data_IF_548203575556
#
_entry.id   IF_548203575556
#
_cell.length_a   1.000
_cell.length_b   1.000
_cell.length_c   1.000
_cell.angle_alpha   90.00
_cell.angle_beta   90.00
_cell.angle_gamma   90.00
#
_symmetry.space_group_name_H-M   'P 1'
#
loop_
_entity.id
_entity.type
_entity.pdbx_description
1 polymer ?
#
# COMPACT_ATOMS: atom_id res chain seq x y z
N UNK A 1 -16.92 10.85 0.76
CA UNK A 1 -17.60 9.92 -0.36
C UNK A 1 -18.68 8.53 0.73
N UNK A 2 -20.24 9.39 1.02
CA UNK A 2 -20.89 8.78 1.84
C UNK A 2 -21.25 7.34 1.61
N UNK A 3 -22.59 6.52 2.16
CA UNK A 3 -22.78 5.23 1.15
C UNK A 3 -24.04 5.16 0.78
N UNK A 4 -24.73 6.37 0.57
CA UNK A 4 -25.32 6.86 -0.10
C UNK A 4 -24.88 7.12 -1.37
N UNK A 5 -23.74 8.35 -2.18
CA UNK A 5 -22.62 8.18 -2.82
C UNK A 5 -22.51 6.60 -3.82
N UNK A 6 -21.93 6.15 -3.17
CA UNK A 6 -22.09 4.59 -3.40
C UNK A 6 -23.39 3.62 -3.81
N UNK A 7 -24.41 3.91 -3.42
CA UNK A 7 -25.23 2.88 -3.61
C UNK A 7 -25.83 3.85 -4.89
N UNK A 8 -25.66 5.33 -4.82
CA UNK A 8 -26.65 5.87 -6.12
C UNK A 8 -25.83 6.25 -7.03
N UNK A 9 -24.63 5.53 -7.13
CA UNK A 9 -23.22 5.72 -7.90
C UNK A 9 -23.24 7.01 -8.46
N UNK A 10 -23.37 7.85 -7.44
CA UNK A 10 -23.12 9.21 -7.85
C UNK A 10 -21.66 9.75 -8.24
N UNK A 11 -21.61 10.87 -9.35
CA UNK A 11 -20.80 11.27 -9.98
C UNK A 11 -19.65 11.94 -9.33
N UNK A 12 -18.94 11.85 -7.78
CA UNK A 12 -18.29 12.29 -6.99
C UNK A 12 -16.71 11.61 -6.85
N UNK A 13 -16.15 12.65 -6.30
CA UNK A 13 -14.66 12.38 -6.19
C UNK A 13 -14.30 12.92 -4.46
N UNK A 14 -12.80 12.01 -4.15
CA UNK A 14 -11.99 13.21 -3.40
C UNK A 14 -10.90 13.23 -3.95
N UNK A 15 -10.36 14.14 -3.51
CA UNK A 15 -8.94 14.82 -4.45
C UNK A 15 -7.72 14.27 -3.59
N UNK A 16 -6.69 14.30 -3.66
CA UNK A 16 -5.63 14.32 -2.47
C UNK A 16 -4.82 15.36 -2.93
N UNK A 17 -4.54 15.44 -1.61
CA UNK A 17 -3.69 17.15 -1.11
C UNK A 17 -2.87 17.94 -2.35
N UNK A 18 -1.94 17.16 -2.98
CA UNK A 18 -1.19 17.73 -3.85
C UNK A 18 -2.37 18.35 -5.49
N UNK A 19 -2.70 17.14 -5.97
CA UNK A 19 -3.90 17.58 -6.61
C UNK A 19 -4.99 18.32 -6.95
N UNK A 20 -5.49 18.28 -5.61
CA UNK A 20 -6.08 19.83 -5.06
C UNK A 20 -5.76 21.09 -5.50
N UNK A 21 -4.54 21.13 -4.81
CA UNK A 21 -3.70 22.48 -5.06
C UNK A 21 -3.15 23.01 -6.44
N UNK A 22 -2.46 21.68 -6.89
CA UNK A 22 -2.63 21.82 -9.07
C UNK A 22 -3.79 22.46 -9.42
N UNK A 23 -4.83 21.79 -9.65
CA UNK A 23 -5.97 21.75 -10.00
C UNK A 23 -7.19 23.36 -10.11
N UNK A 24 -7.20 23.50 -8.38
CA UNK A 24 -7.40 24.65 -7.89
C UNK A 24 -6.73 26.20 -6.94
N UNK A 25 -5.12 25.82 -7.12
CA UNK A 25 -4.51 26.43 -6.54
C UNK A 25 -4.73 27.70 -5.45
N UNK A 26 -5.64 28.35 -5.45
CA UNK A 26 -6.04 29.42 -4.62
C UNK A 26 -7.79 29.36 -4.15
N UNK A 27 -8.41 28.64 -4.44
CA UNK A 27 -9.62 28.15 -4.91
C UNK A 27 -10.37 27.18 -3.92
N UNK A 28 -11.56 27.17 -2.94
CA UNK A 28 -12.01 25.57 -2.38
C UNK A 28 -12.07 24.73 -3.57
N UNK A 29 -11.67 23.79 -2.96
CA UNK A 29 -12.07 22.26 -4.40
C UNK A 29 -13.27 21.87 -4.22
N UNK A 30 -13.79 22.30 -2.51
CA UNK A 30 -15.12 21.49 -2.25
C UNK A 30 -15.96 21.82 -3.02
N UNK A 31 -17.24 20.97 -3.55
CA UNK A 31 -17.84 21.27 -3.95
C UNK A 31 -17.92 22.13 -5.51
N UNK A 32 -16.59 21.97 -6.20
CA UNK A 32 -16.69 21.88 -7.34
C UNK A 32 -16.62 20.73 -8.36
N UNK A 33 -16.26 21.29 -9.48
CA UNK A 33 -16.44 20.15 -10.64
C UNK A 33 -14.89 19.77 -11.08
N UNK A 34 -14.50 18.61 -11.02
CA UNK A 34 -13.23 17.80 -12.63
C UNK A 34 -13.71 16.88 -13.05
N UNK A 35 -13.07 17.19 -14.39
CA UNK A 35 -13.38 16.08 -15.70
C UNK A 35 -12.44 15.47 -15.60
N UNK A 36 -12.24 14.30 -15.64
CA UNK A 36 -12.04 12.90 -15.27
C UNK A 36 -12.56 12.00 -16.52
N UNK A 37 -11.45 11.86 -17.37
CA UNK A 37 -12.09 11.05 -18.53
C UNK A 37 -12.86 12.18 -19.24
N UNK A 38 -14.18 11.22 -19.60
CA UNK A 38 -15.14 12.33 -20.53
C UNK A 38 -16.25 12.81 -19.72
N UNK A 39 -16.12 12.57 -18.23
CA UNK A 39 -17.23 13.00 -17.63
C UNK A 39 -16.84 13.53 -16.34
N UNK A 40 -17.83 14.22 -15.97
CA UNK A 40 -17.50 15.53 -14.51
C UNK A 40 -17.94 14.62 -13.52
N UNK A 41 -17.16 14.81 -12.63
CA UNK A 41 -17.19 14.37 -11.01
C UNK A 41 -17.45 15.86 -9.90
N UNK A 42 -18.13 16.03 -8.83
CA UNK A 42 -18.45 16.99 -8.09
C UNK A 42 -17.47 16.52 -6.77
N UNK A 43 -16.31 17.37 -6.45
CA UNK A 43 -15.64 17.54 -5.73
C UNK A 43 -15.58 17.34 -3.97
N UNK A 44 -16.20 16.24 -3.52
CA UNK A 44 -16.88 15.88 -1.85
C UNK A 44 -15.97 15.90 -0.78
N UNK A 45 -14.70 16.00 -1.19
CA UNK A 45 -13.53 16.26 -0.07
C UNK A 45 -12.11 16.07 -0.43
N UNK A 46 -11.09 17.10 0.28
CA UNK A 46 -9.55 16.22 -0.07
C UNK A 46 -9.01 16.04 0.99
N UNK A 47 -7.91 15.14 0.79
CA UNK A 47 -6.92 13.91 1.47
C UNK A 47 -6.40 15.17 2.46
N UNK A 48 -5.87 14.59 3.51
CA UNK A 48 -4.48 15.51 4.51
C UNK A 48 -3.15 15.10 3.40
N UNK A 49 -2.62 15.75 3.03
CA UNK A 49 -1.00 15.55 2.97
C UNK A 49 -0.45 14.25 3.76
N UNK A 50 -0.03 13.23 2.68
CA UNK A 50 0.60 11.70 3.22
C UNK A 50 1.89 12.03 2.80
N UNK A 51 3.21 11.54 3.78
CA UNK A 51 3.91 11.46 3.48
C UNK A 51 4.09 10.07 2.43
N UNK A 52 5.36 10.01 1.39
CA UNK A 52 5.30 9.20 0.30
C UNK A 52 6.15 7.52 1.23
N UNK A 53 5.22 6.65 1.44
CA UNK A 53 5.68 5.66 1.70
C UNK A 53 7.06 5.03 1.14
N UNK A 54 7.41 4.98 1.42
CA UNK A 54 8.82 4.53 0.79
C UNK A 54 8.52 3.22 0.75
N UNK A 55 9.17 2.50 -0.61
CA UNK A 55 8.50 1.87 -1.70
C UNK A 55 8.99 0.26 -0.85
N UNK A 56 8.27 -0.63 -0.10
CA UNK A 56 8.62 -1.60 0.67
C UNK A 56 8.12 -2.83 -0.60
N UNK A 57 9.37 -3.22 -0.70
CA UNK A 57 9.58 -4.34 -1.88
C UNK A 57 8.82 -3.88 -3.50
N UNK A 58 10.23 -4.37 -4.55
CA UNK A 58 9.94 -4.05 -5.38
C UNK A 58 8.49 -3.64 -6.35
N UNK A 59 7.59 -4.09 -6.15
CA UNK A 59 6.39 -3.70 -6.57
C UNK A 59 5.40 -2.65 -6.11
N UNK A 60 5.70 -1.99 -5.23
CA UNK A 60 5.36 -0.78 -4.54
C UNK A 60 6.19 0.18 -4.81
N UNK A 61 5.97 0.68 -6.40
CA UNK A 61 6.58 1.40 -6.85
C UNK A 61 6.10 2.81 -5.54
N UNK A 62 6.74 3.40 -5.12
CA UNK A 62 6.65 4.58 -3.81
C UNK A 62 5.25 5.26 -4.33
N UNK A 63 3.93 4.66 -3.89
CA UNK A 63 2.65 5.40 -4.63
C UNK A 63 2.27 6.45 -4.20
N UNK A 64 2.99 7.56 -4.89
CA UNK A 64 2.22 9.10 -4.28
C UNK A 64 0.79 9.39 -3.82
N UNK A 65 0.06 9.16 -2.81
CA UNK A 65 -0.99 8.76 -2.38
C UNK A 65 -1.42 10.94 -2.58
N UNK A 66 -0.82 11.55 -2.94
CA UNK A 66 -0.81 13.14 -2.80
C UNK A 66 -1.55 13.65 -4.23
N UNK A 67 -1.29 12.30 -5.30
CA UNK A 67 -1.55 13.03 -6.31
C UNK A 67 -2.14 12.26 -6.67
N UNK A 68 -3.48 11.64 -6.15
CA UNK A 68 -4.36 10.18 -6.34
C UNK A 68 -5.65 11.10 -6.40
N UNK A 69 -7.01 10.83 -7.24
CA UNK A 69 -8.31 11.19 -7.26
C UNK A 69 -9.20 9.83 -6.81
N UNK A 70 -9.54 9.89 -5.72
CA UNK A 70 -10.41 8.96 -5.44
C UNK A 70 -12.14 8.66 -5.66
N UNK A 71 -12.05 7.67 -6.18
CA UNK A 71 -13.71 7.56 -6.79
C UNK A 71 -14.98 6.81 -6.12
N UNK A 72 -16.19 6.27 -6.18
CA UNK A 72 -16.71 5.39 -5.15
C UNK A 72 -16.52 4.17 -6.19
N UNK A 73 -16.27 2.96 -5.93
CA UNK A 73 -15.72 1.85 -6.56
C UNK A 73 -16.66 1.09 -7.43
N UNK A 74 -18.27 1.51 -7.27
CA UNK A 74 -19.01 1.26 -7.68
C UNK A 74 -19.91 2.00 -8.76
N UNK A 75 -19.51 3.31 -8.48
CA UNK A 75 -19.59 4.52 -9.92
C UNK A 75 -18.02 3.98 -10.78
N UNK A 76 -17.27 3.41 -10.29
CA UNK A 76 -16.07 3.82 -11.09
C UNK A 76 -16.08 2.19 -12.57
N UNK A 77 -16.62 1.29 -11.82
CA UNK A 77 -17.46 -0.04 -12.05
C UNK A 77 -18.52 0.43 -13.65
N UNK A 78 -19.07 0.76 -13.07
CA UNK A 78 -20.33 1.24 -14.02
C UNK A 78 -19.75 2.57 -15.18
N UNK A 79 -19.09 3.60 -14.85
CA UNK A 79 -18.93 4.70 -15.90
C UNK A 79 -17.54 4.15 -16.21
N UNK A 80 -16.88 4.06 -16.49
CA UNK A 80 -15.13 3.12 -17.06
C UNK A 80 -15.44 1.93 -17.27
N UNK A 81 -16.14 0.94 -16.56
CA UNK A 81 -15.57 -0.56 -16.36
C UNK A 81 -14.46 -1.24 -16.08
N UNK A 82 -14.34 -2.38 -15.91
CA UNK A 82 -13.16 -2.84 -14.67
C UNK A 82 -12.09 -3.57 -16.53
N UNK A 83 -11.89 -2.56 -17.39
CA UNK A 83 -11.05 -2.50 -18.51
C UNK A 83 -9.83 -1.88 -18.04
N UNK A 84 -8.32 -2.00 -17.82
CA UNK A 84 -7.37 -1.45 -17.96
C UNK A 84 -6.76 -1.29 -19.45
N UNK A 85 -6.85 0.05 -19.84
CA UNK A 85 -6.26 0.19 -21.38
C UNK A 85 -4.89 1.10 -21.27
N UNK A 86 -4.41 0.28 -21.28
CA UNK A 86 -2.67 0.99 -21.48
C UNK A 86 -2.12 0.89 -22.98
N UNK A 87 -2.80 2.69 -23.22
CA UNK A 87 -1.85 2.97 -24.69
C UNK A 87 -0.51 3.76 -24.72
N UNK A 88 0.33 2.84 -24.66
CA UNK A 88 1.54 3.00 -24.95
C UNK A 88 1.71 3.44 -26.32
N UNK A 89 3.17 4.20 -27.18
CA UNK A 89 3.04 4.28 -28.38
C UNK A 89 3.61 3.30 -29.00
N UNK A 90 2.35 2.68 -30.40
CA UNK A 90 2.77 1.57 -30.54
C UNK A 90 2.04 0.13 -30.28
N UNK A 91 1.56 -0.16 -29.14
CA UNK A 91 0.90 -1.37 -28.60
C UNK A 91 -0.68 -0.88 -27.90
N UNK A 92 -1.26 -1.67 -27.78
CA UNK A 92 -2.81 -1.59 -27.29
C UNK A 92 -3.08 -2.70 -26.43
N UNK A 93 -2.93 -2.36 -25.38
CA UNK A 93 -3.43 -3.49 -24.42
C UNK A 93 -4.55 -3.23 -23.00
N UNK A 94 -5.73 -4.05 -23.75
CA UNK A 94 -6.70 -3.92 -23.12
C UNK A 94 -6.73 -5.51 -21.85
N UNK A 95 -6.53 -4.96 -20.28
CA UNK A 95 -6.75 -6.03 -19.89
C UNK A 95 -8.21 -5.94 -18.91
N UNK A 96 -8.94 -6.86 -18.74
CA UNK A 96 -9.98 -6.87 -17.88
C UNK A 96 -9.51 -7.40 -16.39
N UNK A 97 -9.53 -6.26 -15.31
CA UNK A 97 -8.56 -6.57 -13.82
C UNK A 97 -9.60 -5.97 -12.97
N UNK A 98 -10.56 -7.13 -12.40
CA UNK A 98 -11.01 -7.09 -11.45
C UNK A 98 -10.73 -7.00 -9.95
N UNK A 99 -9.32 -6.83 -9.90
CA UNK A 99 -8.74 -6.82 -8.58
C UNK A 99 -7.38 -6.40 -9.05
N UNK A 100 -6.71 -5.39 -8.87
CA UNK A 100 -5.08 -5.05 -8.73
C UNK A 100 -4.37 -5.54 -7.67
N UNK A 101 -4.43 -5.53 -6.57
CA UNK A 101 -3.85 -5.91 -5.55
C UNK A 101 -4.55 -6.80 -4.57
N UNK A 102 -4.17 -7.87 -3.89
CA UNK A 102 -4.60 -7.95 -2.93
C UNK A 102 -3.19 -7.85 -1.84
N UNK A 103 -3.64 -7.29 -0.64
CA UNK A 103 -3.02 -7.49 0.45
C UNK A 103 -3.16 -8.30 1.71
N UNK A 104 -2.15 -9.47 2.36
CA UNK A 104 -2.87 -10.49 3.42
C UNK A 104 -1.58 -9.77 4.46
N UNK A 105 -2.08 -9.77 5.61
CA UNK A 105 -1.92 -9.46 6.53
C UNK A 105 -1.73 -10.59 7.50
N UNK A 106 -0.27 -10.97 7.93
CA UNK A 106 0.34 -12.42 8.71
C UNK A 106 0.69 -11.95 9.98
N UNK A 107 0.21 -11.99 11.19
CA UNK A 107 0.68 -12.34 12.73
C UNK A 107 1.63 -12.32 13.05
N UNK A 108 2.57 -13.64 12.09
CA UNK A 108 3.88 -13.71 12.40
C UNK A 108 4.85 -14.05 11.39
N UNK A 109 5.43 -12.42 11.76
CA UNK A 109 6.84 -12.85 10.52
C UNK A 109 7.38 -14.16 10.19
N UNK A 110 7.53 -14.92 10.97
CA UNK A 110 8.41 -15.84 10.72
C UNK A 110 7.04 -16.77 9.55
N UNK A 111 6.06 -16.59 9.55
CA UNK A 111 5.38 -17.52 8.90
C UNK A 111 4.75 -16.53 7.45
N UNK A 112 5.31 -15.26 7.10
CA UNK A 112 5.09 -15.07 5.84
C UNK A 112 5.92 -15.36 4.64
N UNK A 113 7.13 -16.01 4.59
CA UNK A 113 7.93 -17.07 3.46
C UNK A 113 6.95 -17.68 3.38
N UNK A 114 6.84 -18.90 4.34
CA UNK A 114 5.97 -20.16 3.57
C UNK A 114 4.36 -19.67 3.75
N UNK A 115 3.97 -18.91 4.27
CA UNK A 115 2.47 -18.07 3.62
C UNK A 115 2.47 -17.79 1.87
N UNK A 116 3.80 -17.36 1.90
CA UNK A 116 3.68 -16.69 0.40
C UNK A 116 4.04 -17.76 -0.91
N UNK A 117 4.42 -18.80 -0.35
CA UNK A 117 4.78 -20.17 -0.92
C UNK A 117 3.46 -20.94 -0.94
N UNK A 118 2.75 -20.58 -0.40
CA UNK A 118 1.47 -22.05 -0.31
C UNK A 118 0.93 -20.81 -1.55
N UNK A 119 0.55 -19.52 -0.92
CA UNK A 119 0.01 -18.61 -2.17
C UNK A 119 0.14 -18.63 -3.52
N UNK A 120 1.50 -18.69 -3.37
CA UNK A 120 1.75 -18.32 -4.93
C UNK A 120 1.47 -20.37 -5.74
N UNK A 121 1.91 -21.32 -4.68
CA UNK A 121 1.16 -22.33 -5.45
C UNK A 121 -0.64 -22.53 -5.63
N UNK A 122 -1.47 -21.71 -4.55
CA UNK A 122 -2.62 -21.60 -4.84
C UNK A 122 -2.88 -21.04 -6.18
N UNK A 123 -2.46 -19.55 -6.87
CA UNK A 123 -2.42 -19.00 -7.46
C UNK A 123 -1.78 -19.67 -8.84
N UNK A 124 -0.50 -20.97 -8.52
CA UNK A 124 -0.56 -21.04 -9.84
C UNK A 124 -1.59 -22.34 -10.18
N UNK A 125 -2.27 -22.85 -9.76
CA UNK A 125 -3.43 -23.94 -10.31
C UNK A 125 -4.66 -22.69 -10.67
N UNK A 126 -4.59 -21.74 -10.48
CA UNK A 126 -6.11 -20.96 -11.18
C UNK A 126 -5.84 -20.47 -12.12
N UNK A 127 -4.15 -19.86 -11.97
CA UNK A 127 -3.40 -18.92 -12.93
C UNK A 127 -3.07 -19.28 -14.82
N UNK A 128 -3.09 -20.16 -15.09
CA UNK A 128 -2.48 -20.91 -16.88
C UNK A 128 -1.46 -20.40 -16.67
N UNK A 129 -1.56 -19.02 -17.14
CA UNK A 129 -0.23 -17.80 -17.96
C UNK A 129 0.30 -17.65 -16.83
N UNK A 130 1.05 -18.49 -15.52
CA UNK A 130 2.33 -17.75 -14.35
C UNK A 130 2.60 -16.18 -14.56
N UNK A 131 1.67 -15.47 -15.68
CA UNK A 131 2.38 -13.78 -16.46
C UNK A 131 1.31 -12.84 -15.49
N UNK A 132 -0.05 -12.98 -15.48
CA UNK A 132 -1.20 -12.40 -14.42
C UNK A 132 -0.84 -12.21 -12.93
N UNK A 133 0.16 -12.78 -12.80
CA UNK A 133 -0.08 -12.48 -11.22
C UNK A 133 1.10 -12.04 -10.88
N UNK A 134 2.04 -11.44 -9.52
CA UNK A 134 3.25 -11.54 -8.76
C UNK A 134 3.07 -11.58 -7.32
N UNK A 135 3.70 -12.49 -7.03
CA UNK A 135 3.41 -12.64 -5.08
C UNK A 135 4.95 -11.79 -4.97
N UNK A 136 4.80 -10.67 -4.57
CA UNK A 136 5.04 -9.80 -3.73
C UNK A 136 5.53 -10.51 -2.02
N UNK A 137 7.14 -10.16 -1.82
CA UNK A 137 7.35 -10.73 0.15
C UNK A 137 8.26 -9.45 0.12
N UNK A 138 8.38 -8.67 1.24
CA UNK A 138 8.84 -7.13 1.55
C UNK A 138 10.06 -8.13 2.22
N UNK A 139 11.03 -8.62 1.84
CA UNK A 139 12.12 -9.62 2.48
C UNK A 139 12.93 -8.72 3.14
N UNK A 140 13.61 -7.28 2.25
CA UNK A 140 14.15 -6.53 3.23
C UNK A 140 14.01 -6.29 4.47
N UNK A 141 12.65 -5.80 4.82
CA UNK A 141 12.08 -5.68 6.10
C UNK A 141 12.00 -7.01 6.88
N UNK A 142 11.52 -8.12 6.78
CA UNK A 142 11.86 -9.00 7.48
C UNK A 142 13.16 -9.08 7.61
N UNK A 143 14.23 -9.04 7.04
CA UNK A 143 15.61 -9.07 7.39
C UNK A 143 16.25 -8.34 8.65
N UNK A 144 15.69 -6.77 8.48
CA UNK A 144 15.69 -6.00 9.58
C UNK A 144 15.26 -6.30 10.61
N UNK A 145 13.92 -6.93 10.69
CA UNK A 145 13.56 -7.25 12.04
C UNK A 145 14.18 -7.95 12.47
N UNK A 146 14.39 -8.86 12.06
CA UNK A 146 15.52 -10.57 12.33
C UNK A 146 17.05 -9.52 13.01
N UNK A 147 17.49 -8.78 12.10
CA UNK A 147 18.73 -7.99 12.77
C UNK A 147 18.72 -6.92 14.13
N UNK A 148 17.43 -6.82 13.82
CA UNK A 148 17.02 -5.77 15.13
C UNK A 148 16.74 -6.48 16.07
N UNK A 149 16.42 -7.71 16.37
CA UNK A 149 15.77 -8.62 17.35
C UNK A 149 17.69 -8.88 18.05
N UNK A 150 17.99 -9.10 16.98
CA UNK A 150 19.77 -9.85 17.12
C UNK A 150 20.61 -9.01 18.16
N UNK A 151 20.61 -7.65 17.69
CA UNK A 151 21.13 -6.54 18.21
C UNK A 151 20.43 -6.80 19.83
N UNK A 152 18.81 -6.79 19.68
CA UNK A 152 18.88 -6.46 21.40
C UNK A 152 18.97 -7.28 21.80
N UNK A 153 18.95 -8.33 21.69
CA UNK A 153 19.48 -9.84 22.30
C UNK A 153 20.70 -9.59 22.88
N UNK A 154 21.97 -9.41 21.88
CA UNK A 154 23.50 -8.88 22.27
C UNK A 154 23.55 -7.70 23.00
N UNK A 155 23.14 -6.59 22.95
CA UNK A 155 22.90 -5.63 24.21
C UNK A 155 21.99 -6.03 25.52
N UNK A 156 21.18 -7.11 25.67
CA UNK A 156 20.69 -7.00 26.89
C UNK A 156 21.64 -8.41 27.25
N UNK A 157 21.94 -9.13 26.89
CA UNK A 157 22.88 -9.88 27.42
C UNK A 157 24.42 -9.45 27.84
N UNK A 158 24.84 -8.55 26.89
CA UNK A 158 26.43 -7.90 27.44
C UNK A 158 25.88 -6.89 28.92
N UNK A 159 24.89 -6.12 29.13
CA UNK A 159 24.58 -5.54 29.86
C UNK A 159 24.30 -6.46 30.87
N UNK A 160 23.49 -7.40 31.06
CA UNK A 160 23.22 -8.65 32.29
C UNK A 160 24.85 -8.97 32.53
N UNK A 161 25.49 -9.26 31.77
CA UNK A 161 27.20 -9.56 31.75
C UNK A 161 27.98 -9.11 32.79
N UNK A 162 27.73 -7.60 31.89
CA UNK A 162 28.54 -6.53 32.97
C UNK A 162 28.04 -6.43 34.27
N UNK A 163 26.50 -6.27 34.56
CA UNK A 163 25.74 -6.10 35.55
C UNK A 163 26.25 -7.42 37.08
N UNK A 164 26.22 -8.58 36.05
CA UNK A 164 26.97 -9.59 37.53
C UNK A 164 27.91 -9.57 37.43
N UNK A 165 29.30 -8.85 36.76
CA UNK A 165 30.61 -8.97 37.23
C UNK A 165 30.65 -8.11 37.72
N UNK A 166 29.95 -6.93 37.67
CA UNK A 166 30.22 -5.69 39.12
C UNK A 166 29.60 -6.29 40.46
N UNK A 167 28.83 -6.98 40.44
CA UNK A 167 27.98 -7.33 41.59
C UNK A 167 28.30 -8.32 42.02
N UNK A 168 29.31 -9.25 41.29
CA UNK A 168 30.17 -10.41 41.89
C UNK A 168 31.24 -9.93 42.55
N UNK A 169 31.92 -8.86 41.76
CA UNK A 169 33.38 -8.23 42.20
C UNK A 169 32.79 -7.45 43.66
N UNK A 170 31.80 -6.81 43.91
CA UNK A 170 31.17 -6.04 44.83
C UNK A 170 30.78 -6.95 46.17
N UNK A 171 30.18 -8.53 45.87
CA UNK A 171 30.37 -9.18 47.26
C UNK A 171 32.01 -10.12 47.28
N UNK A 172 32.56 -10.00 46.38
CA UNK A 172 34.00 -10.97 47.05
C UNK A 172 34.49 -9.86 47.84
N UNK A 173 34.41 -8.43 47.67
CA UNK A 173 34.68 -7.13 48.58
C UNK A 173 34.25 -6.71 49.95
N UNK A 174 33.60 -7.98 50.30
CA UNK A 174 33.14 -8.18 51.70
C UNK A 174 33.78 -8.91 52.79
#
# INVERSE_FOLDING_TARGET
ISDKDRREKTNVCVLAAQTAEELFQFQDPVGQSVKIADRRYAVVGVTTPREASAAIGGSMSGQEYNQDIYIPLETMRVRMGDLDIDRRQGSFSAEEVELNQITLTISDVDQVVPTAGVMRESLQQTHRSGNDYSVVVPQELLKQAAQIRTIFNVVLGSTAAISLIVGGIGIMNI
#
